data_IF_205854967993
#
_entry.id   IF_205854967993
#
_cell.length_a   1.000
_cell.length_b   1.000
_cell.length_c   1.000
_cell.angle_alpha   90.00
_cell.angle_beta   90.00
_cell.angle_gamma   90.00
#
_symmetry.space_group_name_H-M   'P 1'
#
loop_
_entity.id
_entity.type
_entity.pdbx_description
1 polymer ?
#
# COMPACT_ATOMS: atom_id res chain seq x y z
N UNK A 1 2.59 -17.69 -4.70
CA UNK A 1 3.20 -17.88 -3.34
C UNK A 1 3.44 -16.57 -2.81
N UNK A 2 4.76 -15.66 -3.87
CA UNK A 2 5.07 -14.96 -3.42
C UNK A 2 4.52 -13.56 -2.51
N UNK A 3 3.50 -12.94 -3.33
CA UNK A 3 2.42 -12.11 -3.26
C UNK A 3 1.92 -12.44 -1.90
N UNK A 4 1.36 -13.44 -1.44
CA UNK A 4 0.61 -14.11 -0.29
C UNK A 4 1.78 -13.66 1.10
N UNK A 5 3.17 -13.75 0.87
CA UNK A 5 4.04 -13.67 2.26
C UNK A 5 4.57 -11.91 2.37
N UNK A 6 4.26 -11.64 1.08
CA UNK A 6 4.39 -9.96 1.07
C UNK A 6 3.01 -9.52 2.20
N UNK A 7 1.56 -10.16 1.99
CA UNK A 7 1.30 -9.30 2.91
C UNK A 7 1.29 -9.48 4.31
N UNK A 8 1.79 -10.84 4.83
CA UNK A 8 1.77 -11.38 6.21
C UNK A 8 3.07 -10.06 6.80
N UNK A 9 4.10 -10.01 5.78
CA UNK A 9 5.15 -8.72 6.46
C UNK A 9 4.73 -7.44 6.42
N UNK A 10 3.90 -6.97 5.62
CA UNK A 10 3.38 -5.66 5.47
C UNK A 10 2.40 -5.68 6.79
N UNK A 11 1.44 -6.90 6.92
CA UNK A 11 0.82 -7.25 8.52
C UNK A 11 1.36 -6.64 9.41
N UNK A 12 2.18 -7.06 9.65
CA UNK A 12 3.53 -7.37 10.48
C UNK A 12 4.20 -6.34 10.96
N UNK A 13 4.20 -5.31 10.14
CA UNK A 13 5.11 -4.08 10.32
C UNK A 13 3.55 -2.95 10.59
N UNK A 14 2.65 -3.33 10.02
CA UNK A 14 1.73 -2.70 10.93
C UNK A 14 1.07 -2.75 12.34
N UNK A 15 1.01 -3.89 12.62
CA UNK A 15 1.02 -4.28 13.42
C UNK A 15 1.81 -3.33 14.62
N UNK A 16 3.17 -3.72 14.27
CA UNK A 16 4.26 -3.56 14.91
C UNK A 16 4.45 -2.00 15.38
N UNK A 17 4.23 -0.93 14.16
CA UNK A 17 4.25 0.30 14.30
C UNK A 17 2.46 0.75 15.31
N UNK A 18 1.54 -0.16 15.29
CA UNK A 18 0.26 -0.02 15.79
C UNK A 18 0.84 0.05 17.49
N UNK A 19 1.59 -0.98 17.52
CA UNK A 19 2.51 -1.21 18.82
C UNK A 19 2.89 0.04 19.77
N UNK A 20 3.85 0.55 18.68
CA UNK A 20 5.02 1.76 19.03
C UNK A 20 3.89 2.39 18.84
N UNK A 21 3.46 2.91 18.55
CA UNK A 21 2.27 4.43 18.85
C UNK A 21 1.11 3.73 20.00
N UNK A 22 0.95 3.42 20.10
CA UNK A 22 -0.04 3.11 21.26
C UNK A 22 0.26 2.79 22.83
N UNK A 23 1.61 1.98 22.69
CA UNK A 23 2.01 1.52 23.96
C UNK A 23 3.42 2.23 24.12
N UNK A 24 3.93 2.48 23.51
CA UNK A 24 5.49 3.29 23.37
C UNK A 24 5.70 4.75 23.05
N UNK A 25 4.21 5.40 23.03
CA UNK A 25 4.21 6.65 22.37
C UNK A 25 5.28 7.16 21.44
N UNK A 26 5.57 6.56 20.67
CA UNK A 26 6.47 6.85 19.54
C UNK A 26 5.59 7.46 18.34
N UNK A 27 5.14 8.60 18.95
CA UNK A 27 4.58 9.74 17.71
C UNK A 27 5.85 10.42 16.83
N UNK A 28 6.80 10.51 17.20
CA UNK A 28 7.85 10.70 16.31
C UNK A 28 7.72 9.65 14.40
N UNK A 29 7.24 8.77 14.95
CA UNK A 29 6.87 7.95 13.42
C UNK A 29 5.73 8.43 12.60
N UNK A 30 4.50 9.54 13.16
CA UNK A 30 3.68 10.26 12.57
C UNK A 30 4.31 11.16 11.87
N UNK A 31 4.87 11.06 10.30
CA UNK A 31 5.90 12.08 9.96
C UNK A 31 5.28 13.04 9.66
N UNK A 32 4.35 13.52 9.56
CA UNK A 32 3.43 15.10 9.80
C UNK A 32 3.31 15.50 11.12
N UNK A 33 3.34 14.64 12.33
CA UNK A 33 3.91 15.57 13.52
C UNK A 33 5.31 16.03 13.43
N UNK A 34 6.12 14.46 13.29
CA UNK A 34 7.58 14.93 13.76
C UNK A 34 7.85 16.14 12.86
N UNK A 35 7.55 16.38 11.69
CA UNK A 35 8.38 17.54 10.64
C UNK A 35 7.80 18.96 10.99
N UNK A 36 6.94 18.85 11.81
CA UNK A 36 6.44 20.10 12.38
C UNK A 36 7.19 20.45 13.22
N UNK A 37 7.37 21.91 13.45
CA UNK A 37 8.28 23.01 14.36
C UNK A 37 7.56 22.89 15.67
N UNK A 38 8.28 23.41 16.80
CA UNK A 38 7.43 23.73 18.10
C UNK A 38 6.08 23.96 18.26
N UNK A 39 6.02 25.05 17.29
CA UNK A 39 4.87 25.81 17.83
C UNK A 39 3.82 24.93 16.93
N UNK A 40 3.62 24.08 15.48
CA UNK A 40 2.50 23.47 15.19
C UNK A 40 2.58 22.68 15.94
N UNK A 41 3.27 21.55 16.76
CA UNK A 41 3.06 20.66 16.89
C UNK A 41 2.09 21.09 18.41
N UNK A 42 2.30 22.14 19.14
CA UNK A 42 1.47 22.09 20.08
C UNK A 42 0.28 22.67 19.97
N UNK A 43 -0.12 22.72 18.76
CA UNK A 43 -1.38 22.93 18.33
C UNK A 43 -2.24 21.32 17.88
N UNK A 44 -1.44 19.98 18.26
CA UNK A 44 -2.40 19.01 17.78
C UNK A 44 -2.12 18.57 19.08
N UNK A 45 -3.55 17.55 18.96
CA UNK A 45 -4.02 16.93 19.93
C UNK A 45 -3.29 15.10 20.21
N UNK A 46 -2.10 15.12 20.46
CA UNK A 46 -0.65 13.67 19.90
C UNK A 46 -1.53 12.96 20.41
N UNK A 47 -1.73 13.04 21.48
CA UNK A 47 -2.35 11.25 22.19
C UNK A 47 -3.95 10.55 21.34
N UNK A 48 -4.54 11.94 21.08
CA UNK A 48 -6.11 11.56 20.30
C UNK A 48 -5.66 10.81 18.89
N UNK A 49 -4.74 11.47 18.48
CA UNK A 49 -4.11 11.50 17.11
C UNK A 49 -3.27 9.73 17.01
N UNK A 50 -2.67 10.18 17.71
CA UNK A 50 -1.94 8.39 18.31
C UNK A 50 -2.90 7.31 18.63
N UNK A 51 -3.95 7.36 19.35
CA UNK A 51 -4.50 6.36 19.62
C UNK A 51 -5.51 6.09 18.08
N UNK A 52 -5.78 7.31 17.29
CA UNK A 52 -6.70 6.76 15.97
C UNK A 52 -5.33 6.17 15.07
N UNK A 53 -4.19 6.76 14.98
CA UNK A 53 -3.69 6.15 14.60
C UNK A 53 -3.19 4.30 14.27
N UNK A 54 -2.62 4.47 15.81
CA UNK A 54 -2.92 3.04 16.14
C UNK A 54 -3.81 2.27 15.95
N UNK A 55 -5.17 2.54 16.09
CA UNK A 55 -6.19 1.59 15.70
C UNK A 55 -6.68 1.50 13.76
N UNK A 56 -5.82 2.61 13.39
CA UNK A 56 -5.57 2.25 11.90
C UNK A 56 -4.59 1.32 11.35
N UNK A 57 -3.45 1.37 12.17
CA UNK A 57 -2.91 0.37 11.81
C UNK A 57 -3.00 -1.42 12.10
N UNK A 58 -3.81 -1.06 13.49
CA UNK A 58 -4.17 -2.23 14.00
C UNK A 58 -5.34 -3.28 13.05
N UNK A 59 -6.22 -2.12 12.58
CA UNK A 59 -7.05 -2.29 11.76
C UNK A 59 -6.42 -3.37 10.17
N UNK A 60 -5.97 -2.05 9.41
CA UNK A 60 -4.57 -2.84 8.40
C UNK A 60 -4.10 -3.98 8.46
N UNK A 61 -3.32 -3.87 9.63
CA UNK A 61 -2.98 -5.49 9.66
C UNK A 61 -3.87 -6.43 9.94
N UNK A 62 -4.93 -6.34 10.46
CA UNK A 62 -6.40 -7.48 10.35
C UNK A 62 -6.68 -7.46 9.04
N UNK A 63 -7.03 -6.63 8.48
CA UNK A 63 -7.56 -6.63 7.17
C UNK A 63 -6.56 -7.18 6.38
N UNK A 64 -5.48 -7.23 6.30
CA UNK A 64 -4.46 -8.30 5.45
C UNK A 64 -3.88 -9.88 5.78
N UNK A 65 -4.41 -9.59 7.30
CA UNK A 65 -4.30 -11.34 7.77
C UNK A 65 -5.38 -12.08 7.10
N UNK A 66 -6.98 -11.00 7.19
CA UNK A 66 -7.97 -11.53 6.92
C UNK A 66 -7.99 -12.24 5.37
N UNK A 67 -7.23 -11.24 4.48
CA UNK A 67 -7.05 -10.91 3.28
C UNK A 67 -6.20 -12.35 3.01
N UNK A 68 -4.91 -12.48 3.35
CA UNK A 68 -4.26 -14.12 3.60
C UNK A 68 -4.75 -14.92 3.71
N UNK A 69 -5.92 -15.12 4.65
CA UNK A 69 -6.51 -16.45 5.14
C UNK A 69 -7.48 -17.15 3.79
N UNK A 70 -8.32 -15.70 3.82
CA UNK A 70 -9.27 -15.90 2.07
C UNK A 70 -8.46 -16.49 1.27
N UNK A 71 -7.50 -15.73 0.34
CA UNK A 71 -6.88 -16.07 -0.34
C UNK A 71 -6.73 -17.63 -0.09
N UNK A 72 -6.03 -18.17 1.26
CA UNK A 72 -5.17 -19.60 1.25
C UNK A 72 -6.61 -20.13 1.03
N UNK A 73 -7.56 -20.28 1.64
CA UNK A 73 -8.99 -21.12 2.04
C UNK A 73 -10.09 -20.97 0.47
N UNK A 74 -9.91 -19.92 -0.17
CA UNK A 74 -11.36 -19.51 -0.96
C UNK A 74 -10.45 -18.77 -2.30
N UNK A 75 -9.52 -18.77 -2.37
CA UNK A 75 -8.56 -18.07 -3.61
C UNK A 75 -9.33 -17.08 -4.10
N UNK A 76 -9.50 -16.29 -3.33
CA UNK A 76 -10.00 -14.36 -3.04
C UNK A 76 -9.09 -13.81 -3.81
N UNK A 77 -8.99 -12.99 -4.37
CA UNK A 77 -8.08 -11.98 -5.16
C UNK A 77 -7.46 -11.21 -4.06
N UNK A 78 -6.28 -11.02 -3.87
CA UNK A 78 -5.63 -9.81 -2.40
C UNK A 78 -5.71 -8.78 -3.10
N UNK A 79 -5.60 -8.15 -4.28
CA UNK A 79 -5.84 -6.98 -4.95
C UNK A 79 -7.18 -6.23 -4.35
N UNK A 80 -8.05 -7.09 -3.73
CA UNK A 80 -9.30 -6.70 -2.65
C UNK A 80 -8.56 -5.68 -1.46
N UNK A 81 -7.70 -6.31 -0.87
CA UNK A 81 -6.98 -6.00 0.01
C UNK A 81 -5.93 -5.18 0.27
N UNK A 82 -5.67 -4.68 -0.58
CA UNK A 82 -4.46 -3.84 -1.44
C UNK A 82 -5.10 -2.60 -1.32
N UNK A 83 -6.48 -2.72 -2.41
CA UNK A 83 -7.02 -1.48 -2.82
C UNK A 83 -7.61 -0.88 -1.27
N UNK A 84 -8.48 -2.01 -0.96
CA UNK A 84 -9.04 -1.76 0.93
C UNK A 84 -7.79 -0.51 1.97
N UNK A 85 -6.50 -1.79 1.72
CA UNK A 85 -5.68 -0.77 2.51
C UNK A 85 -5.38 0.63 2.30
N UNK A 86 -5.26 1.11 1.00
CA UNK A 86 -4.95 2.60 0.65
C UNK A 86 -6.14 3.14 0.28
N UNK A 87 -7.80 2.46 0.50
CA UNK A 87 -8.52 3.70 0.77
C UNK A 87 -8.58 4.06 2.33
N UNK A 88 -8.30 3.34 3.66
CA UNK A 88 -8.41 3.28 4.80
C UNK A 88 -6.99 4.23 5.24
N UNK A 89 -6.10 4.33 3.85
CA UNK A 89 -4.71 5.01 4.44
C UNK A 89 -5.08 6.26 3.75
N UNK A 90 -5.73 7.06 3.15
CA UNK A 90 -6.24 7.80 2.10
C UNK A 90 -7.12 8.35 3.07
N UNK A 91 -8.24 7.68 3.65
CA UNK A 91 -8.85 8.36 4.83
C UNK A 91 -8.70 8.72 6.09
N UNK A 92 -7.86 7.72 6.34
CA UNK A 92 -6.82 8.23 7.61
C UNK A 92 -6.65 9.58 7.70
N UNK A 93 -5.54 10.03 6.50
CA UNK A 93 -4.95 10.97 6.82
C UNK A 93 -5.76 11.84 6.50
N UNK A 94 -7.60 12.03 5.80
CA UNK A 94 -8.36 12.85 5.65
C UNK A 94 -8.79 13.25 7.36
N UNK A 95 -9.02 12.12 7.74
CA UNK A 95 -9.49 12.32 9.12
C UNK A 95 -8.66 13.06 10.41
N UNK A 96 -7.35 12.65 10.63
CA UNK A 96 -6.21 12.77 11.17
C UNK A 96 -6.44 14.47 11.51
N UNK A 97 -7.07 14.67 10.45
CA UNK A 97 -6.80 16.52 10.60
C UNK A 97 -8.24 17.26 11.24
N UNK A 98 -8.83 16.27 11.65
CA UNK A 98 -9.78 16.89 13.46
C UNK A 98 -8.96 17.29 14.13
N UNK A 99 -7.39 16.41 14.34
CA UNK A 99 -6.68 16.65 15.62
C UNK A 99 -5.65 17.71 15.64
N UNK A 100 -5.33 18.22 14.27
CA UNK A 100 -4.64 19.15 14.14
C UNK A 100 -5.65 20.82 13.87
N UNK A 101 -4.94 21.39 15.22
CA UNK A 101 -5.47 22.75 15.14
C UNK A 101 -4.33 23.96 14.28
N UNK A 102 -3.50 23.74 13.11
CA UNK A 102 -2.88 24.59 12.57
C UNK A 102 -3.81 24.71 11.38
N UNK A 103 -3.16 26.31 11.41
CA UNK A 103 -4.15 27.57 10.35
C UNK A 103 -3.87 26.56 8.69
N UNK A 104 -4.59 26.17 7.97
CA UNK A 104 -4.19 25.53 6.41
C UNK A 104 -3.80 24.54 6.73
N UNK A 105 -3.98 23.64 8.05
CA UNK A 105 -3.65 22.07 7.62
C UNK A 105 -4.50 21.27 6.99
N UNK A 106 -5.97 21.36 7.43
CA UNK A 106 -6.66 20.93 6.02
C UNK A 106 -6.63 20.88 4.59
N UNK A 107 -6.47 22.26 4.11
CA UNK A 107 -5.84 22.70 3.00
C UNK A 107 -4.98 22.21 2.20
N UNK A 108 -3.59 22.31 2.54
CA UNK A 108 -2.61 21.66 2.48
C UNK A 108 -2.50 20.00 2.41
N UNK A 109 -3.35 19.35 3.60
CA UNK A 109 -3.73 18.06 3.20
C UNK A 109 -4.99 17.63 2.32
N UNK A 110 -5.40 18.50 1.80
CA UNK A 110 -6.12 17.98 0.60
C UNK A 110 -5.21 18.35 -0.37
N UNK A 111 -4.42 19.37 -0.67
CA UNK A 111 -3.58 18.85 -1.90
C UNK A 111 -2.47 18.17 -1.79
N UNK A 112 -1.80 17.63 -0.93
CA UNK A 112 -0.79 16.17 -0.74
C UNK A 112 -2.28 15.24 -1.40
N UNK A 113 -3.34 14.84 -0.80
CA UNK A 113 -4.38 13.70 -1.00
C UNK A 113 -4.59 14.30 -2.62
N UNK A 114 -4.97 15.02 -3.23
CA UNK A 114 -5.08 15.16 -4.52
C UNK A 114 -3.53 14.78 -5.24
N UNK A 115 -2.47 15.44 -4.67
CA UNK A 115 -0.90 14.76 -5.60
C UNK A 115 -0.67 13.08 -5.87
N UNK A 116 -0.95 13.14 -4.01
CA UNK A 116 -0.67 11.40 -3.47
C UNK A 116 -1.81 11.01 -4.74
N UNK A 117 -2.66 10.73 -4.59
CA UNK A 117 -3.85 9.99 -6.09
C UNK A 117 -3.18 10.59 -7.60
N UNK A 118 -2.83 11.66 -7.69
CA UNK A 118 -2.63 11.76 -9.35
C UNK A 118 -1.41 10.67 -9.78
N UNK A 119 -0.08 11.00 -8.88
CA UNK A 119 0.35 10.19 -8.69
C UNK A 119 0.61 8.47 -8.78
N UNK A 120 -0.40 7.75 -7.69
CA UNK A 120 -0.67 6.67 -7.65
C UNK A 120 -1.34 6.64 -8.94
N UNK A 121 -2.41 7.03 -9.36
CA UNK A 121 -2.95 6.86 -11.07
C UNK A 121 -2.28 6.77 -11.90
N UNK A 122 -0.99 7.95 -12.20
CA UNK A 122 -0.03 7.82 -13.34
C UNK A 122 0.95 6.48 -13.21
N UNK A 123 1.39 5.92 -12.03
CA UNK A 123 2.45 5.19 -11.69
C UNK A 123 1.52 3.32 -12.10
N UNK A 124 0.01 3.56 -11.17
CA UNK A 124 -0.48 2.14 -11.31
C UNK A 124 -1.09 1.92 -12.79
N UNK A 125 -1.31 2.60 -13.30
CA UNK A 125 -2.04 2.70 -15.00
C UNK A 125 -1.57 1.97 -16.30
N UNK A 126 -0.02 2.36 -16.09
CA UNK A 126 0.74 1.79 -16.67
C UNK A 126 1.30 0.34 -16.70
N UNK A 127 1.69 0.24 -15.22
CA UNK A 127 1.76 -1.23 -14.86
C UNK A 127 0.70 -1.95 -15.22
N UNK A 128 -0.52 -1.43 -14.71
CA UNK A 128 -2.29 -2.65 -15.29
C UNK A 128 -2.24 -2.93 -16.83
N UNK A 129 -1.70 -1.72 -17.74
CA UNK A 129 -1.61 -1.58 -19.26
C UNK A 129 -0.86 -2.61 -19.59
N UNK A 130 0.64 -2.93 -19.11
CA UNK A 130 1.85 -3.62 -18.80
C UNK A 130 1.54 -4.90 -18.74
N UNK A 131 0.68 -5.19 -17.23
CA UNK A 131 0.24 -6.25 -16.83
C UNK A 131 -0.95 -6.89 -17.56
N UNK A 132 -1.57 -6.15 -18.21
CA UNK A 132 -2.76 -7.10 -19.27
C UNK A 132 -2.65 -7.02 -20.82
N UNK A 133 -0.89 -7.06 -21.06
CA UNK A 133 -0.61 -7.24 -22.11
C UNK A 133 -0.19 -9.09 -22.05
N UNK A 134 -1.37 -9.69 -22.61
CA UNK A 134 -1.53 -10.75 -22.87
C UNK A 134 -0.69 -11.67 -23.09
N UNK A 135 -0.11 -12.48 -22.98
CA UNK A 135 1.32 -13.12 -22.81
C UNK A 135 0.93 -14.42 -24.19
N UNK A 136 1.20 -13.85 -25.33
CA UNK A 136 1.11 -14.71 -26.81
C UNK A 136 2.03 -15.48 -26.90
N UNK A 137 2.36 -16.82 -27.03
CA UNK A 137 2.71 -17.60 -27.68
C UNK A 137 2.84 -17.98 -28.76
N UNK A 138 3.41 -17.87 -29.14
CA UNK A 138 3.66 -17.82 -31.16
C UNK A 138 4.50 -19.40 -30.97
N UNK A 139 4.04 -20.17 -31.39
CA UNK A 139 5.33 -21.43 -31.79
C UNK A 139 5.70 -21.56 -33.32
N UNK A 140 7.07 -20.41 -33.33
CA UNK A 140 7.50 -20.83 -34.89
C UNK A 140 8.09 -21.64 -34.73
N UNK A 141 8.56 -22.48 -36.25
CA UNK A 141 9.48 -23.57 -36.49
C UNK A 141 10.96 -23.66 -35.92
N UNK A 142 10.99 -22.58 -35.61
CA UNK A 142 12.68 -22.75 -35.38
C UNK A 142 12.84 -22.09 -33.54
N UNK A 143 11.81 -21.51 -32.88
CA UNK A 143 11.69 -20.56 -32.06
C UNK A 143 10.39 -20.87 -31.19
N UNK A 144 10.69 -20.90 -29.97
CA UNK A 144 9.59 -20.61 -29.29
C UNK A 144 9.21 -18.99 -28.87
N UNK A 145 8.41 -18.12 -29.08
CA UNK A 145 8.51 -17.70 -28.94
C UNK A 145 7.32 -16.46 -27.71
N UNK A 146 7.41 -16.57 -26.49
CA UNK A 146 6.71 -15.63 -25.41
C UNK A 146 6.70 -14.56 -25.24
N UNK A 147 5.89 -13.60 -25.72
CA UNK A 147 5.56 -12.35 -26.15
C UNK A 147 4.89 -11.93 -24.96
N UNK A 148 5.99 -11.75 -23.31
CA UNK A 148 4.93 -10.83 -22.82
C UNK A 148 5.20 -9.83 -21.97
N UNK A 149 4.79 -8.65 -22.31
CA UNK A 149 5.38 -7.66 -21.63
C UNK A 149 7.08 -6.97 -21.96
N UNK A 150 7.57 -7.94 -22.14
CA UNK A 150 9.32 -8.43 -22.68
C UNK A 150 9.17 -9.65 -23.28
N UNK A 151 9.76 -8.85 -24.43
CA UNK A 151 10.02 -10.36 -26.10
C UNK A 151 11.32 -11.04 -25.06
N UNK A 152 10.51 -12.29 -24.90
CA UNK A 152 12.11 -13.63 -25.03
C UNK A 152 11.36 -14.54 -25.77
N UNK A 153 12.45 -15.05 -26.57
CA UNK A 153 12.72 -15.90 -27.75
C UNK A 153 13.28 -17.04 -27.17
N UNK A 154 13.06 -18.21 -27.05
CA UNK A 154 13.97 -19.33 -26.68
C UNK A 154 14.06 -20.13 -28.16
N UNK A 155 15.24 -20.61 -28.68
CA UNK A 155 15.27 -21.77 -29.53
C UNK A 155 15.32 -22.82 -29.09
N UNK A 156 14.20 -23.70 -30.06
CA UNK A 156 14.07 -24.53 -29.55
C UNK A 156 15.18 -25.96 -29.70
N UNK A 157 16.71 -25.72 -30.16
CA UNK A 157 17.84 -26.43 -29.75
C UNK A 157 18.02 -26.26 -28.89
N UNK A 158 17.73 -25.48 -27.83
CA UNK A 158 17.86 -25.21 -26.24
C UNK A 158 17.14 -25.82 -25.48
N UNK A 159 16.03 -26.48 -25.71
CA UNK A 159 14.99 -27.39 -25.38
C UNK A 159 15.73 -28.64 -24.97
N UNK A 160 15.72 -28.88 -23.73
CA UNK A 160 16.03 -30.42 -23.78
C UNK A 160 14.82 -31.23 -23.41
N UNK A 161 14.67 -32.16 -23.98
CA UNK A 161 13.40 -33.39 -23.97
C UNK A 161 13.21 -33.71 -22.71
#
# INVERSE_FOLDING_TARGET
>A
MGINIVLLIVASLFFGIGICISKLKWYWLISGYNTMNKEEKANVEIETLGNYMSKTFFFISSLNIIGFILNYFFNISLAIFIVLTVIVLLYSIYYCQRFDYNPNSSKETKIVLVIVIFIMLITCIPIMAIGYSSTKVTITDTSIKISSGVNASIPKDKIKS
#
